data_IF_918750225443
#
_entry.id   IF_918750225443
#
_cell.length_a   1.000
_cell.length_b   1.000
_cell.length_c   1.000
_cell.angle_alpha   90.00
_cell.angle_beta   90.00
_cell.angle_gamma   90.00
#
_symmetry.space_group_name_H-M   'P 1'
#
loop_
_entity.id
_entity.type
_entity.pdbx_description
1 polymer ?
#
# COMPACT_ATOMS: atom_id res chain seq x y z
N UNK A 1 -2.03 14.54 6.14
CA UNK A 1 -1.56 13.50 4.81
C UNK A 1 -0.67 13.06 5.29
N UNK A 2 0.27 11.88 4.70
CA UNK A 2 1.02 10.71 4.66
C UNK A 2 1.59 10.44 3.10
N UNK A 3 2.72 11.15 2.72
CA UNK A 3 2.82 11.01 1.13
C UNK A 3 2.71 9.30 0.88
N UNK A 4 2.73 9.16 -0.42
CA UNK A 4 3.25 7.83 -0.90
C UNK A 4 4.54 7.36 -0.70
N UNK A 5 4.96 5.77 -0.72
CA UNK A 5 5.89 5.36 -0.49
C UNK A 5 6.51 6.03 1.14
N UNK A 6 6.14 6.64 1.69
CA UNK A 6 7.04 6.77 2.91
C UNK A 6 7.09 5.55 3.96
N UNK A 7 7.79 5.41 4.41
CA UNK A 7 7.84 3.77 5.55
C UNK A 7 7.21 4.14 6.84
N UNK A 8 5.76 3.72 6.96
CA UNK A 8 5.63 3.84 8.52
C UNK A 8 5.29 2.14 9.39
N UNK A 9 5.40 2.84 10.54
CA UNK A 9 5.24 1.36 11.32
C UNK A 9 3.27 1.24 12.44
N UNK A 10 2.87 0.37 11.93
CA UNK A 10 1.82 0.37 12.39
C UNK A 10 1.36 -0.86 13.33
N UNK A 11 0.55 -0.13 14.72
CA UNK A 11 0.40 -1.50 15.52
C UNK A 11 -1.49 -1.21 15.65
N UNK A 12 -1.83 -2.41 15.35
CA UNK A 12 -3.31 -2.44 15.00
C UNK A 12 -3.68 -4.60 15.34
N UNK A 13 -4.93 -4.46 14.83
CA UNK A 13 -5.15 -6.15 15.07
C UNK A 13 -6.00 -6.67 13.59
N UNK A 14 -5.54 -7.86 13.97
CA UNK A 14 -5.74 -8.41 12.29
C UNK A 14 -6.94 -9.08 12.59
N UNK A 15 -7.95 -8.51 11.45
CA UNK A 15 -8.94 -8.89 11.39
C UNK A 15 -9.64 -9.67 9.82
N UNK A 16 -10.84 -10.98 10.12
CA UNK A 16 -11.15 -11.28 8.81
C UNK A 16 -11.70 -10.04 8.08
N UNK A 17 -11.41 -10.15 6.26
CA UNK A 17 -12.13 -9.43 5.67
C UNK A 17 -13.29 -9.84 5.02
N UNK A 18 -14.40 -8.63 5.91
CA UNK A 18 -15.83 -9.02 4.84
C UNK A 18 -15.91 -9.53 3.46
N UNK A 19 -15.06 -9.69 2.85
CA UNK A 19 -15.16 -9.79 1.22
C UNK A 19 -13.70 -9.96 0.93
N UNK A 20 -13.34 -11.09 -0.33
CA UNK A 20 -12.09 -10.86 -1.07
C UNK A 20 -11.60 -9.81 -1.23
N UNK A 21 -10.39 -9.22 -0.73
CA UNK A 21 -9.15 -8.34 -1.22
C UNK A 21 -8.73 -8.69 -2.74
N UNK A 22 -8.93 -7.88 -3.63
CA UNK A 22 -8.61 -8.29 -4.63
C UNK A 22 -7.11 -7.16 -5.54
N UNK A 23 -6.83 -6.05 -4.56
CA UNK A 23 -5.93 -5.11 -4.89
C UNK A 23 -4.44 -5.57 -3.75
N UNK A 24 -5.17 -6.61 -3.17
CA UNK A 24 -3.39 -6.90 -2.24
C UNK A 24 -3.58 -8.30 -2.39
N UNK A 25 -2.35 -8.69 -1.69
CA UNK A 25 -1.70 -10.41 -1.40
C UNK A 25 -2.21 -10.96 -1.01
N UNK A 26 -2.43 -10.44 0.69
CA UNK A 26 -3.51 -10.65 1.78
C UNK A 26 -4.82 -10.37 1.20
N UNK A 27 -5.69 -11.79 1.23
CA UNK A 27 -6.98 -11.28 0.16
C UNK A 27 -8.05 -11.44 1.64
N UNK A 28 -7.73 -12.56 2.85
CA UNK A 28 -8.90 -12.82 3.60
C UNK A 28 -8.97 -12.16 4.68
N UNK A 29 -7.98 -10.98 4.91
CA UNK A 29 -7.65 -10.62 6.36
C UNK A 29 -7.15 -8.89 5.89
N UNK A 30 -7.29 -7.97 7.41
CA UNK A 30 -6.94 -6.47 6.93
C UNK A 30 -6.50 -6.03 8.51
N UNK A 31 -6.01 -5.04 8.81
CA UNK A 31 -5.25 -4.42 9.88
C UNK A 31 -6.24 -3.46 10.24
N UNK A 32 -6.99 -3.47 11.81
CA UNK A 32 -7.36 -2.29 12.21
C UNK A 32 -6.33 -1.84 13.13
N UNK A 33 -5.98 -0.59 12.28
CA UNK A 33 -5.50 0.86 12.87
C UNK A 33 -5.44 1.07 14.53
N UNK A 34 -4.54 0.58 15.15
CA UNK A 34 -4.65 1.66 16.13
C UNK A 34 -3.47 2.50 16.35
N UNK A 35 -2.23 2.70 16.40
CA UNK A 35 -1.68 3.53 16.21
C UNK A 35 -0.63 3.52 14.21
N UNK A 36 -0.09 4.69 14.47
CA UNK A 36 0.92 4.54 13.37
C UNK A 36 1.75 5.74 13.46
N UNK A 37 3.11 5.38 13.32
CA UNK A 37 4.44 6.32 13.01
C UNK A 37 4.78 6.21 11.73
N UNK A 38 5.56 7.70 11.73
CA UNK A 38 5.94 7.89 10.45
C UNK A 38 7.59 7.65 10.78
N UNK A 39 8.04 6.46 10.17
CA UNK A 39 9.83 6.19 10.55
C UNK A 39 10.65 6.82 9.44
N UNK A 40 9.95 7.36 8.25
CA UNK A 40 10.99 7.83 7.18
C UNK A 40 9.64 8.41 6.25
N UNK A 41 9.75 9.73 6.45
CA UNK A 41 9.03 10.81 5.50
C UNK A 41 9.40 10.32 4.23
N UNK A 42 8.75 10.05 3.18
CA UNK A 42 8.69 10.11 1.36
C UNK A 42 8.71 11.82 0.82
N UNK A 43 9.16 11.84 0.00
CA UNK A 43 9.01 13.43 -1.17
C UNK A 43 7.14 13.22 -1.30
N UNK A 44 6.99 14.22 -1.22
CA UNK A 44 5.70 14.43 -1.95
C UNK A 44 5.02 14.20 -3.35
N UNK A 45 6.27 14.46 -4.33
CA UNK A 45 6.51 14.65 -5.62
C UNK A 45 7.37 13.21 -5.97
N UNK A 46 6.80 12.15 -6.22
CA UNK A 46 7.80 11.37 -6.96
C UNK A 46 7.77 11.21 -8.09
N UNK A 47 9.48 10.95 -9.11
CA UNK A 47 9.72 10.96 -10.19
C UNK A 47 8.80 10.04 -11.40
N UNK A 48 8.39 8.79 -10.71
CA UNK A 48 7.59 7.87 -10.63
C UNK A 48 6.80 6.79 -9.84
N UNK A 49 5.44 7.12 -10.48
CA UNK A 49 4.49 5.66 -9.49
C UNK A 49 5.06 4.73 -9.64
N UNK A 50 4.73 3.63 -8.42
CA UNK A 50 5.12 2.39 -8.42
C UNK A 50 3.74 1.21 -9.49
N UNK A 51 2.86 2.22 -9.40
CA UNK A 51 1.87 1.92 -10.57
C UNK A 51 2.12 2.12 -11.87
N UNK A 52 2.27 2.82 -12.32
CA UNK A 52 3.18 3.15 -13.70
C UNK A 52 4.36 2.03 -14.22
N UNK A 53 5.38 1.72 -13.01
CA UNK A 53 6.03 0.87 -12.93
C UNK A 53 5.69 0.04 -13.67
N UNK A 54 4.85 -0.67 -13.05
CA UNK A 54 4.24 -2.42 -12.89
C UNK A 54 3.56 -2.32 -14.07
N UNK A 55 2.97 -1.60 -15.49
CA UNK A 55 2.36 -1.30 -16.06
C UNK A 55 3.08 -2.18 -16.76
N UNK A 56 2.56 -3.61 -17.59
CA UNK A 56 3.48 -4.55 -18.92
C UNK A 56 3.33 -3.40 -19.96
N UNK A 57 4.72 -3.68 -20.61
CA UNK A 57 4.11 -2.96 -21.73
C UNK A 57 3.87 -4.05 -22.92
N UNK A 58 2.68 -3.55 -23.38
CA UNK A 58 1.89 -3.58 -24.02
C UNK A 58 2.99 -4.09 -25.36
N UNK A 59 3.59 -5.25 -25.33
CA UNK A 59 4.19 -6.05 -26.58
C UNK A 59 2.72 -6.42 -27.56
N UNK A 60 2.78 -5.63 -28.39
CA UNK A 60 1.25 -5.71 -29.28
C UNK A 60 2.42 -7.07 -30.20
N UNK A 61 0.98 -7.72 -29.88
CA UNK A 61 1.02 -9.28 -30.59
C UNK A 61 0.31 -9.44 -32.03
#
# INVERSE_FOLDING_TARGET
SISKESVIDIEGEISLAPTSIESCSQKNVEIQVKKLFVVSAAEPRLPLLIEDAMRADEAIG
#
